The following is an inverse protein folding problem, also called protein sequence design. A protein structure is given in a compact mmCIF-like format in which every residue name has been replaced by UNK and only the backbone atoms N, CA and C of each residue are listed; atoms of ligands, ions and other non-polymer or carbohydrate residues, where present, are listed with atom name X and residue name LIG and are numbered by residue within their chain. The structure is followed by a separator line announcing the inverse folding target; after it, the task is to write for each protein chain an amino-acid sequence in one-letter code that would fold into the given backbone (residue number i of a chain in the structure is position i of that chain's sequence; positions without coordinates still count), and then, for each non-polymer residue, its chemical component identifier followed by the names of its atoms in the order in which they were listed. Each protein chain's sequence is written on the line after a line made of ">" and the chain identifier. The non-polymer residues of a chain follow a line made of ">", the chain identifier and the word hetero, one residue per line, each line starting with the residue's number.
data_IF_952402281672
#
_entry.id   IF_952402281672
#
_cell.length_a   1.000
_cell.length_b   1.000
_cell.length_c   1.000
_cell.angle_alpha   90.00
_cell.angle_beta   90.00
_cell.angle_gamma   90.00
#
_symmetry.space_group_name_H-M   'P 1'
#
loop_
_entity.id
_entity.type
_entity.pdbx_description
1 polymer ?
#
# COMPACT_ATOMS: atom_id res chain seq x y z
N UNK A 1 14.91 12.70 12.96
CA UNK A 1 16.26 12.88 12.12
C UNK A 1 17.13 11.83 13.03
N UNK A 2 18.08 11.89 10.90
CA UNK A 2 18.73 11.16 10.77
C UNK A 2 20.64 11.42 11.26
N UNK A 3 20.92 10.26 12.48
CA UNK A 3 22.53 10.29 12.93
C UNK A 3 23.35 10.34 11.72
N UNK A 4 23.07 9.56 10.82
CA UNK A 4 23.76 9.82 9.58
C UNK A 4 23.33 9.97 8.04
N UNK A 5 23.97 9.94 6.96
CA UNK A 5 23.73 10.05 5.68
C UNK A 5 23.16 8.99 5.26
N UNK A 6 22.11 8.96 4.82
CA UNK A 6 21.51 7.93 4.25
C UNK A 6 20.24 8.60 2.91
N UNK A 7 20.28 7.36 2.22
CA UNK A 7 18.79 7.40 1.40
C UNK A 7 17.21 6.63 1.81
N UNK A 8 16.54 7.67 1.54
CA UNK A 8 15.00 7.32 2.07
C UNK A 8 14.18 7.22 0.74
N UNK A 9 12.98 6.64 0.85
CA UNK A 9 11.92 6.57 -0.33
C UNK A 9 10.48 6.58 0.44
N UNK A 10 9.40 7.73 -0.21
CA UNK A 10 8.12 7.68 0.59
C UNK A 10 7.74 7.04 -0.58
N UNK A 11 6.36 6.41 -0.14
CA UNK A 11 5.73 5.46 -1.38
C UNK A 11 3.83 4.97 -0.65
N UNK A 12 3.23 4.64 -1.03
CA UNK A 12 1.91 4.62 -0.61
C UNK A 12 1.05 6.00 -0.53
N UNK A 13 -0.04 5.72 0.56
CA UNK A 13 -1.03 6.79 0.63
C UNK A 13 0.22 8.37 0.60
N UNK A 14 -0.08 9.01 -0.30
CA UNK A 14 0.24 10.10 -0.71
C UNK A 14 0.31 11.47 0.76
N UNK A 15 1.51 11.88 1.20
CA UNK A 15 1.63 12.54 2.33
C UNK A 15 2.12 13.77 1.66
N UNK A 16 2.10 14.44 2.62
CA UNK A 16 2.71 16.00 2.58
C UNK A 16 4.15 16.03 3.37
N UNK A 17 5.37 15.76 3.04
CA UNK A 17 6.75 15.81 3.30
C UNK A 17 7.43 16.95 3.00
N UNK A 18 8.38 17.19 3.79
CA UNK A 18 9.48 17.77 3.54
C UNK A 18 10.88 17.76 4.42
N UNK A 19 11.95 17.92 3.97
CA UNK A 19 13.27 17.74 4.48
C UNK A 19 13.62 19.75 4.78
N UNK A 20 14.09 19.38 6.23
CA UNK A 20 14.63 21.21 6.60
C UNK A 20 13.72 21.92 5.94
N UNK A 21 12.30 21.80 6.08
CA UNK A 21 11.62 23.03 4.87
C UNK A 21 11.00 22.74 3.53
N UNK A 22 11.86 22.60 2.80
CA UNK A 22 12.01 21.71 1.47
C UNK A 22 10.94 20.54 1.49
N UNK A 23 10.00 20.98 0.48
CA UNK A 23 8.65 19.66 -0.25
C UNK A 23 9.63 18.48 -0.86
N UNK A 24 9.38 17.72 0.01
CA UNK A 24 9.40 16.11 -0.85
C UNK A 24 8.28 15.35 -1.97
N UNK A 25 9.36 15.12 -3.07
CA UNK A 25 8.11 14.52 -3.47
C UNK A 25 7.73 13.02 -3.19
N UNK A 26 6.20 12.69 -3.87
CA UNK A 26 5.83 11.19 -3.01
C UNK A 26 6.24 9.93 -4.16
N UNK A 27 6.26 8.84 -3.86
CA UNK A 27 6.57 7.79 -4.62
C UNK A 27 8.15 8.26 -5.45
N UNK A 28 8.83 8.86 -4.56
CA UNK A 28 10.41 9.29 -4.70
C UNK A 28 11.69 9.12 -3.88
N UNK A 29 13.05 9.07 -4.40
CA UNK A 29 13.73 8.56 -3.08
C UNK A 29 14.73 9.78 -3.06
N UNK A 30 15.33 10.11 -1.99
CA UNK A 30 15.72 11.28 -1.35
C UNK A 30 16.87 11.28 -0.73
N UNK A 31 17.96 12.15 -0.78
CA UNK A 31 19.01 12.17 -0.29
C UNK A 31 18.67 12.74 1.39
N UNK A 32 19.47 12.32 2.55
CA UNK A 32 19.09 12.78 3.78
C UNK A 32 20.32 13.02 4.55
N UNK A 33 20.68 13.86 4.83
CA UNK A 33 21.75 14.68 5.54
C UNK A 33 22.34 13.68 6.75
N UNK A 34 23.43 13.85 7.59
CA UNK A 34 22.91 13.85 8.93
C UNK A 34 22.74 15.02 9.41
N UNK A 35 21.90 14.51 10.54
CA UNK A 35 21.11 15.86 11.51
C UNK A 35 19.96 16.53 10.69
N UNK A 36 19.70 15.79 9.61
CA UNK A 36 18.69 16.45 8.67
C UNK A 36 17.52 15.98 9.20
N UNK A 37 16.04 17.09 9.49
CA UNK A 37 14.82 16.86 9.92
C UNK A 37 13.95 16.32 9.06
N UNK A 38 13.22 15.33 8.95
CA UNK A 38 11.98 15.11 7.60
C UNK A 38 10.86 14.97 8.22
N UNK A 39 10.08 15.89 7.77
CA UNK A 39 8.60 16.14 8.55
C UNK A 39 7.55 15.30 7.45
N UNK A 40 6.83 14.63 8.15
CA UNK A 40 5.29 13.60 7.57
C UNK A 40 4.48 14.58 7.96
N UNK A 41 3.52 14.88 7.41
CA UNK A 41 2.21 15.03 7.22
C UNK A 41 1.35 14.18 7.54
N UNK A 42 -0.29 15.03 7.49
CA UNK A 42 -1.12 13.70 7.52
C UNK A 42 -1.76 13.23 5.63
N UNK A 43 -2.20 12.36 5.67
CA UNK A 43 -2.58 11.65 4.83
C UNK A 43 -3.27 12.43 3.67
N UNK A 44 -3.60 12.84 2.72
CA UNK A 44 -4.34 13.24 1.78
C UNK A 44 -4.75 12.82 0.83
N UNK A 45 -4.60 11.40 0.24
CA UNK A 45 -5.39 10.20 -0.02
C UNK A 45 -4.67 8.65 -0.27
N UNK A 46 -5.64 7.68 0.38
CA UNK A 46 -5.27 6.76 0.77
C UNK A 46 -5.24 6.62 1.86
N UNK A 47 -4.52 5.40 2.83
CA UNK A 47 -4.87 4.42 3.98
C UNK A 47 -3.59 4.63 4.82
N UNK A 48 -2.50 3.87 4.26
CA UNK A 48 -1.17 3.22 4.25
C UNK A 48 0.12 4.29 3.81
N UNK A 49 0.86 4.83 4.46
CA UNK A 49 1.85 5.40 3.76
C UNK A 49 3.13 4.89 4.37
N UNK A 50 3.96 4.65 3.48
CA UNK A 50 5.57 4.00 3.71
C UNK A 50 7.00 4.88 3.72
N UNK A 51 7.77 4.75 4.97
CA UNK A 51 9.02 5.56 4.93
C UNK A 51 9.93 4.17 4.87
N UNK A 52 10.68 4.35 3.43
CA UNK A 52 12.05 3.20 3.22
C UNK A 52 13.07 3.94 3.91
N UNK A 53 13.94 3.46 3.85
CA UNK A 53 15.68 3.53 4.20
C UNK A 53 16.08 2.47 3.10
N UNK A 54 17.43 3.49 2.69
CA UNK A 54 18.47 2.20 2.53
C UNK A 54 19.12 1.43 3.37
N UNK A 55 19.46 0.18 3.14
CA UNK A 55 20.13 -0.80 4.42
C UNK A 55 18.93 -1.13 5.48
N UNK A 56 17.55 -0.52 5.46
CA UNK A 56 16.37 -1.08 6.08
C UNK A 56 16.47 -0.97 7.59
N UNK A 57 15.58 -0.80 7.93
CA UNK A 57 14.84 -0.59 9.52
C UNK A 57 15.56 -1.66 10.31
N UNK A 58 16.52 -1.48 11.40
CA UNK A 58 16.68 -2.87 12.11
C UNK A 58 16.58 -2.77 13.40
N UNK A 59 15.25 -3.02 13.90
CA UNK A 59 15.07 -3.16 15.16
C UNK A 59 15.30 -4.48 15.47
N UNK A 60 15.35 -5.14 16.76
CA UNK A 60 15.76 -6.37 17.31
C UNK A 60 14.87 -7.25 17.12
N UNK A 61 15.00 -8.37 16.37
CA UNK A 61 14.19 -9.82 15.75
C UNK A 61 13.37 -9.88 17.16
N UNK A 62 12.05 -10.45 17.00
CA UNK A 62 11.04 -10.83 17.56
C UNK A 62 11.00 -11.90 16.36
N UNK A 63 10.80 -13.33 16.85
CA UNK A 63 10.68 -14.46 16.59
C UNK A 63 11.21 -14.64 14.72
N UNK A 64 12.22 -14.19 14.82
CA UNK A 64 12.91 -13.85 13.27
C UNK A 64 12.51 -12.54 12.55
N UNK A 65 10.90 -12.22 12.76
CA UNK A 65 10.41 -10.77 12.19
C UNK A 65 10.83 -9.40 12.80
N UNK A 66 11.12 -8.27 12.04
CA UNK A 66 10.96 -7.06 12.25
C UNK A 66 9.65 -6.13 12.31
N UNK A 67 8.64 -7.17 11.92
CA UNK A 67 7.55 -6.37 11.89
C UNK A 67 6.75 -6.03 13.19
N UNK A 68 5.67 -5.04 13.40
CA UNK A 68 4.81 -4.97 14.40
C UNK A 68 3.69 -5.86 13.77
N UNK A 69 3.00 -6.60 15.42
CA UNK A 69 1.54 -7.47 15.19
C UNK A 69 1.07 -6.47 16.95
N UNK A 70 -0.02 -5.43 16.05
CA UNK A 70 -0.10 -5.01 17.38
C UNK A 70 -1.70 -5.85 18.21
N UNK A 71 -2.41 -6.71 17.66
CA UNK A 71 -3.24 -7.50 18.04
C UNK A 71 -2.48 -8.51 18.95
N UNK A 72 -1.48 -9.00 18.57
CA UNK A 72 -0.45 -10.00 19.35
C UNK A 72 0.15 -8.96 20.42
N UNK A 73 0.08 -8.13 20.73
CA UNK A 73 0.70 -7.66 21.84
C UNK A 73 2.43 -7.98 20.80
N UNK A 74 3.11 -7.93 19.91
CA UNK A 74 4.19 -8.56 19.41
C UNK A 74 5.07 -7.07 18.56
N UNK A 75 5.52 -6.01 19.72
CA UNK A 75 6.17 -5.01 19.48
C UNK A 75 5.75 -3.59 19.99
N UNK A 76 5.26 -2.79 20.18
CA UNK A 76 4.90 -1.57 20.45
C UNK A 76 4.68 -0.97 18.89
N UNK A 77 3.59 -0.35 18.44
CA UNK A 77 3.84 1.40 17.80
C UNK A 77 5.04 2.39 18.23
N UNK A 78 5.53 2.48 17.16
CA UNK A 78 6.71 4.16 17.66
C UNK A 78 5.69 4.97 18.27
N UNK A 79 6.66 5.85 18.68
CA UNK A 79 6.23 6.30 19.87
C UNK A 79 7.15 7.53 19.82
N UNK A 80 7.05 9.20 19.96
CA UNK A 80 8.04 10.09 19.89
C UNK A 80 9.07 9.91 20.94
N UNK A 81 10.49 10.15 20.28
CA UNK A 81 11.79 9.95 21.22
C UNK A 81 12.07 8.41 20.75
N UNK A 82 11.39 7.55 20.16
CA UNK A 82 11.60 6.58 19.61
C UNK A 82 13.21 6.89 18.66
N UNK A 83 14.38 5.38 19.00
CA UNK A 83 15.15 5.42 18.03
C UNK A 83 15.13 4.19 17.03
N UNK A 84 15.17 4.38 15.94
CA UNK A 84 15.46 3.06 14.82
C UNK A 84 16.19 3.02 14.58
N UNK A 85 17.46 1.86 14.73
CA UNK A 85 18.92 1.84 13.59
C UNK A 85 18.31 1.24 12.67
N UNK A 86 19.25 1.54 11.76
CA UNK A 86 19.35 1.16 9.95
C UNK A 86 20.26 0.69 9.57
N UNK A 87 20.64 -0.36 9.06
CA UNK A 87 21.66 -0.84 8.13
C UNK A 87 22.89 0.13 7.46
N UNK A 88 23.61 -0.57 7.14
CA UNK A 88 24.50 0.49 5.56
C UNK A 88 23.82 0.60 4.74
N UNK A 89 23.64 1.65 4.20
CA UNK A 89 22.97 2.60 2.61
C UNK A 89 23.90 1.38 1.79
N UNK A 90 23.84 1.12 1.07
CA UNK A 90 23.83 0.46 -0.68
C UNK A 90 23.28 1.43 -1.71
N UNK A 91 22.79 2.07 -1.01
CA UNK A 91 22.08 3.34 -2.59
C UNK A 91 23.28 4.14 -2.43
N UNK A 92 23.22 3.99 -4.14
CA UNK A 92 24.32 5.36 -4.67
C UNK A 92 23.59 6.32 -5.07
N UNK A 93 22.20 6.01 -5.55
CA UNK A 93 21.73 7.15 -6.06
C UNK A 93 20.36 7.53 -5.31
N UNK A 94 19.74 8.87 -5.30
CA UNK A 94 18.37 9.35 -5.07
C UNK A 94 18.03 10.25 -6.02
N UNK A 95 17.19 10.61 -5.84
CA UNK A 95 16.74 11.43 -6.64
C UNK A 95 15.72 10.97 -8.09
N UNK A 96 15.26 9.63 -7.73
CA UNK A 96 14.42 9.11 -8.65
C UNK A 96 13.17 8.88 -8.03
N UNK A 97 12.11 9.09 -8.80
CA UNK A 97 10.69 9.00 -8.98
C UNK A 97 9.86 7.49 -9.85
N UNK A 98 9.00 6.82 -9.25
CA UNK A 98 8.15 6.27 -10.25
C UNK A 98 6.81 6.85 -10.34
N UNK A 99 6.38 6.65 -11.82
CA UNK A 99 4.84 7.07 -11.86
C UNK A 99 3.78 5.75 -10.95
N UNK A 100 3.06 6.06 -10.13
CA UNK A 100 2.39 4.62 -9.78
C UNK A 100 0.78 5.38 -10.12
N UNK A 101 0.00 3.94 -10.66
CA UNK A 101 -1.43 3.93 -10.74
C UNK A 101 -1.89 4.27 -9.52
N UNK A 102 -2.97 5.16 -9.36
CA UNK A 102 -3.79 5.10 -8.61
C UNK A 102 -4.55 4.00 -7.87
N UNK A 103 -4.60 3.97 -6.12
CA UNK A 103 -5.07 2.82 -5.86
C UNK A 103 -6.57 3.08 -5.03
N UNK A 104 -6.54 4.56 -4.32
CA UNK A 104 -7.41 4.83 -3.29
C UNK A 104 -8.58 5.23 -4.14
N UNK A 105 -9.09 5.42 -5.25
CA UNK A 105 -10.15 5.44 -5.77
C UNK A 105 -11.34 4.49 -5.63
N UNK A 106 -11.21 3.14 -5.71
CA UNK A 106 -12.19 2.05 -5.42
C UNK A 106 -12.35 1.53 -7.16
N UNK A 107 -13.40 1.60 -6.99
CA UNK A 107 -14.05 0.91 -8.46
C UNK A 107 -13.71 -0.74 -8.19
N UNK A 108 -14.00 -1.45 -9.41
CA UNK A 108 -13.90 -3.12 -9.29
C UNK A 108 -12.56 -3.65 -8.66
N UNK A 109 -13.07 -4.74 -7.86
CA UNK A 109 -11.97 -5.33 -7.46
C UNK A 109 -12.35 -7.01 -7.74
N UNK A 110 -11.24 -7.74 -8.09
CA UNK A 110 -11.77 -8.89 -8.93
C UNK A 110 -11.33 -10.00 -7.34
N UNK A 111 -12.18 -10.94 -7.35
CA UNK A 111 -12.05 -12.04 -6.27
C UNK A 111 -12.59 -13.47 -6.85
N UNK A 112 -12.06 -14.41 -6.36
CA UNK A 112 -12.08 -16.02 -6.63
C UNK A 112 -13.36 -16.84 -5.86
N UNK A 113 -13.69 -17.35 -6.43
CA UNK A 113 -14.35 -18.46 -5.45
C UNK A 113 -13.34 -19.50 -4.58
N UNK A 114 -13.91 -19.23 -3.13
CA UNK A 114 -13.04 -20.46 -2.08
C UNK A 114 -14.29 -21.67 -2.20
N UNK A 115 -13.52 -22.56 -1.42
CA UNK A 115 -13.79 -23.97 -0.99
C UNK A 115 -15.74 -23.84 -0.34
N UNK A 116 -15.81 -22.59 0.37
CA UNK A 116 -17.09 -22.18 0.71
C UNK A 116 -17.76 -21.50 0.34
N UNK A 117 -17.74 -20.69 -0.95
CA UNK A 117 -18.25 -19.54 -1.42
C UNK A 117 -19.74 -20.54 -2.06
N UNK A 118 -19.45 -21.68 -2.59
CA UNK A 118 -21.08 -22.20 -2.23
C UNK A 118 -22.32 -22.58 -1.39
N UNK A 119 -21.81 -22.38 -0.25
CA UNK A 119 -22.45 -22.26 0.94
C UNK A 119 -23.48 -20.93 0.99
N UNK A 120 -23.35 -20.04 -0.01
CA UNK A 120 -23.81 -18.61 0.18
C UNK A 120 -25.07 -18.56 -1.14
N UNK A 121 -24.81 -19.57 -1.91
CA UNK A 121 -26.25 -19.65 -3.08
C UNK A 121 -26.09 -19.01 -3.88
N UNK A 122 -26.05 -19.38 -5.34
CA UNK A 122 -25.82 -17.86 -6.64
C UNK A 122 -26.90 -16.83 -6.29
N UNK A 123 -28.24 -16.60 -5.81
CA UNK A 123 -28.79 -15.44 -5.50
C UNK A 123 -27.67 -14.67 -4.59
N UNK A 124 -27.15 -15.27 -3.38
CA UNK A 124 -26.59 -14.31 -2.81
C UNK A 124 -25.00 -14.14 -3.15
N UNK A 125 -24.57 -14.67 -4.22
CA UNK A 125 -23.12 -14.44 -4.70
C UNK A 125 -23.26 -13.74 -5.64
N UNK A 126 -24.72 -13.52 -6.22
CA UNK A 126 -24.90 -12.37 -7.77
C UNK A 126 -25.36 -10.80 -6.40
N UNK A 127 -25.77 -10.92 -5.28
CA UNK A 127 -26.19 -9.74 -4.87
C UNK A 127 -24.97 -9.07 -4.28
N UNK A 128 -24.33 -9.68 -3.92
CA UNK A 128 -22.53 -9.30 -3.48
C UNK A 128 -22.07 -8.89 -4.66
N UNK A 129 -22.38 -9.20 -5.53
CA UNK A 129 -21.20 -8.77 -7.04
C UNK A 129 -21.98 -7.44 -7.25
N UNK A 130 -23.50 -7.12 -7.53
CA UNK A 130 -24.30 -6.13 -6.93
C UNK A 130 -24.37 -5.40 -6.62
N UNK A 131 -23.48 -5.09 -5.38
CA UNK A 131 -23.61 -4.27 -4.25
C UNK A 131 -22.15 -3.37 -4.07
N UNK A 132 -22.81 -2.15 -4.18
CA UNK A 132 -21.43 -0.88 -4.00
C UNK A 132 -21.37 -1.16 -2.79
N UNK A 133 -20.05 -1.82 -1.93
CA UNK A 133 -19.64 -1.09 -1.14
C UNK A 133 -18.56 -0.12 -0.17
N UNK A 134 -18.57 1.13 0.52
CA UNK A 134 -17.66 1.79 0.79
C UNK A 134 -16.79 1.05 2.34
N UNK A 135 -15.74 1.77 2.02
CA UNK A 135 -15.15 1.88 3.33
C UNK A 135 -15.15 2.07 4.52
N UNK A 136 -15.90 1.29 5.65
CA UNK A 136 -16.28 1.39 7.31
C UNK A 136 -15.31 2.00 8.03
N UNK A 137 -15.01 3.46 9.29
CA UNK A 137 -14.19 3.92 9.76
C UNK A 137 -13.73 2.76 10.63
N UNK A 138 -14.30 1.69 11.09
CA UNK A 138 -13.63 0.76 11.92
C UNK A 138 -12.72 0.06 11.72
N UNK A 139 -12.46 -0.02 10.43
CA UNK A 139 -11.27 -0.91 9.31
C UNK A 139 -9.85 -0.56 9.77
N UNK A 140 -9.31 -2.17 10.21
CA UNK A 140 -7.90 -1.63 10.57
C UNK A 140 -6.58 -2.69 9.98
N UNK A 141 -6.16 -2.56 10.23
CA UNK A 141 -4.51 -3.71 9.62
C UNK A 141 -5.09 -5.13 9.74
N UNK A 142 -6.13 -5.41 10.69
CA UNK A 142 -6.76 -7.01 10.99
C UNK A 142 -7.58 -7.21 9.31
N UNK A 143 -8.15 -6.09 9.14
CA UNK A 143 -8.68 -6.35 8.15
C UNK A 143 -9.80 -5.03 7.20
N UNK A 144 -10.44 -4.83 6.45
CA UNK A 144 -11.28 -4.17 5.71
C UNK A 144 -12.64 -4.50 6.23
N UNK A 145 -13.21 -3.84 7.08
CA UNK A 145 -14.60 -3.97 6.92
C UNK A 145 -15.42 -3.06 6.26
N UNK A 146 -16.30 -3.63 5.77
CA UNK A 146 -16.95 -2.72 4.39
C UNK A 146 -18.58 -2.38 4.96
N UNK A 147 -18.97 -1.27 4.50
CA UNK A 147 -20.45 -0.79 4.34
C UNK A 147 -21.11 -1.08 2.96
N UNK A 148 -22.57 -1.03 3.40
CA UNK A 148 -23.41 -1.21 2.44
C UNK A 148 -25.00 -1.22 3.36
N UNK A 149 -25.26 0.14 3.26
CA UNK A 149 -26.81 0.16 4.31
C UNK A 149 -27.91 -0.77 3.95
N UNK A 150 -27.99 -0.26 2.48
CA UNK A 150 -29.03 -1.06 1.54
C UNK A 150 -29.05 -2.46 1.05
N UNK A 151 -28.03 -3.21 1.44
CA UNK A 151 -27.53 -4.34 1.39
C UNK A 151 -28.35 -5.64 1.76
N UNK A 152 -28.71 -6.78 1.45
CA UNK A 152 -29.18 -7.95 2.08
C UNK A 152 -28.34 -8.15 3.28
N UNK A 153 -28.79 -9.12 4.51
CA UNK A 153 -28.03 -9.72 5.03
C UNK A 153 -27.14 -10.86 4.04
N UNK A 154 -25.94 -10.87 4.21
CA UNK A 154 -24.91 -12.08 3.49
C UNK A 154 -23.91 -12.91 4.50
N UNK A 155 -24.97 -13.24 5.60
CA UNK A 155 -25.02 -14.50 6.38
C UNK A 155 -25.53 -15.86 5.71
N UNK A 156 -24.53 -16.74 5.34
CA UNK A 156 -25.70 -17.53 4.90
C UNK A 156 -26.08 -18.31 6.28
N UNK A 157 -27.35 -19.01 5.82
CA UNK A 157 -28.32 -19.49 6.34
C UNK A 157 -27.78 -20.81 7.26
N UNK A 158 -26.38 -21.79 6.53
CA UNK A 158 -25.94 -22.77 6.26
C UNK A 158 -24.81 -22.50 7.54
N UNK A 159 -24.44 -20.93 7.56
CA UNK A 159 -23.13 -20.90 8.23
C UNK A 159 -22.98 -21.03 9.93
N UNK A 160 -24.18 -21.27 10.67
CA UNK A 160 -24.54 -22.08 12.28
C UNK A 160 -23.19 -22.81 12.79
N UNK A 161 -22.46 -23.64 11.85
CA UNK A 161 -22.18 -24.79 12.30
C UNK A 161 -20.42 -24.83 11.60
N UNK A 162 -20.05 -23.89 11.25
CA UNK A 162 -18.03 -23.71 10.59
C UNK A 162 -17.80 -24.26 11.84
N UNK A 163 -16.77 -24.79 11.44
CA UNK A 163 -15.45 -24.77 12.38
C UNK A 163 -14.36 -23.84 11.61
N UNK A 164 -13.98 -23.34 13.03
CA UNK A 164 -12.80 -23.06 12.42
C UNK A 164 -11.51 -23.50 11.68
N UNK A 165 -11.38 -22.75 10.24
CA UNK A 165 -10.88 -23.16 9.47
C UNK A 165 -9.22 -22.38 9.11
N UNK A 166 -8.37 -22.59 8.48
CA UNK A 166 -7.42 -21.64 7.90
C UNK A 166 -7.45 -20.41 7.04
N UNK A 167 -7.78 -19.25 7.47
CA UNK A 167 -7.98 -18.49 6.51
C UNK A 167 -6.58 -17.23 6.03
N UNK A 168 -6.40 -16.68 5.02
CA UNK A 168 -5.31 -16.02 4.73
C UNK A 168 -5.88 -14.60 4.37
N UNK A 169 -5.05 -13.39 4.16
CA UNK A 169 -5.04 -12.23 3.29
C UNK A 169 -5.82 -12.40 1.98
N UNK A 170 -7.19 -11.45 2.36
CA UNK A 170 -7.55 -11.35 1.03
C UNK A 170 -8.85 -12.04 1.13
N UNK A 171 -8.87 -12.83 2.04
CA UNK A 171 -10.36 -13.53 2.32
C UNK A 171 -11.36 -12.91 2.58
N UNK A 172 -12.71 -12.62 2.08
CA UNK A 172 -13.87 -12.39 2.37
C UNK A 172 -14.41 -13.11 3.43
N UNK A 173 -14.71 -12.64 4.87
CA UNK A 173 -15.41 -13.10 5.82
C UNK A 173 -16.70 -12.54 6.30
N UNK A 174 -17.82 -13.20 6.13
CA UNK A 174 -19.33 -13.09 6.46
C UNK A 174 -19.49 -13.19 8.22
N UNK A 175 -19.70 -12.06 8.60
CA UNK A 175 -19.66 -12.17 10.00
C UNK A 175 -21.47 -12.49 10.20
N UNK A 176 -21.62 -13.34 11.62
CA UNK A 176 -22.96 -13.39 11.56
C UNK A 176 -24.03 -12.19 11.89
N UNK A 177 -23.99 -10.82 11.20
CA UNK A 177 -24.76 -10.13 11.67
C UNK A 177 -24.81 -9.48 9.52
N UNK A 178 -23.95 -10.17 8.96
CA UNK A 178 -24.01 -10.00 7.20
C UNK A 178 -23.10 -9.58 7.11
N UNK A 179 -21.91 -8.66 7.81
CA UNK A 179 -21.04 -7.88 6.94
C UNK A 179 -20.03 -8.91 7.11
N UNK A 180 -19.77 -8.01 5.55
CA UNK A 180 -18.38 -8.61 4.83
C UNK A 180 -16.75 -7.76 5.39
N UNK A 181 -16.16 -8.53 5.90
CA UNK A 181 -14.68 -8.47 6.05
C UNK A 181 -13.36 -8.55 5.20
N UNK A 182 -12.99 -8.22 4.62
CA UNK A 182 -11.35 -8.76 3.41
C UNK A 182 -10.65 -8.66 4.71
N UNK A 183 -10.03 -9.85 4.82
CA UNK A 183 -8.88 -9.62 5.61
C UNK A 183 -7.25 -9.23 5.29
N UNK A 184 -6.69 -9.11 6.28
CA UNK A 184 -5.40 -8.34 5.92
C UNK A 184 -4.12 -8.26 6.66
N UNK A 185 -3.34 -7.89 6.57
CA UNK A 185 -2.11 -8.77 7.08
C UNK A 185 -2.05 -8.87 8.54
N UNK A 186 -2.35 -7.90 9.31
CA UNK A 186 -2.63 -8.55 10.40
C UNK A 186 -3.96 -9.15 10.92
N UNK A 187 -4.60 -10.00 10.08
CA UNK A 187 -5.59 -10.76 10.33
C UNK A 187 -5.11 -12.38 11.65
N UNK A 188 -6.34 -12.78 12.29
CA UNK A 188 -5.79 -14.17 12.70
C UNK A 188 -5.38 -15.25 11.73
N UNK A 189 -5.29 -16.33 12.11
CA UNK A 189 -4.59 -17.53 10.79
C UNK A 189 -5.11 -18.34 10.71
N UNK A 190 -6.69 -18.09 11.36
CA UNK A 190 -7.77 -19.38 11.99
C UNK A 190 -8.93 -18.11 11.93
N UNK A 191 -10.15 -18.99 11.64
CA UNK A 191 -11.31 -17.99 11.54
C UNK A 191 -12.69 -18.72 11.60
N UNK A 192 -13.74 -18.58 12.01
CA UNK A 192 -15.21 -19.71 12.00
C UNK A 192 -15.91 -18.82 11.61
N UNK A 193 -15.95 -17.74 10.63
CA UNK A 193 -16.83 -17.10 9.81
C UNK A 193 -16.58 -17.79 8.32
N UNK A 194 -17.71 -17.72 7.35
CA UNK A 194 -18.06 -18.33 6.14
C UNK A 194 -17.14 -17.20 5.53
N UNK A 195 -16.60 -17.83 4.13
CA UNK A 195 -15.42 -17.10 2.94
C UNK A 195 -16.51 -17.31 1.80
N UNK A 196 -17.05 -15.84 1.84
CA UNK A 196 -17.77 -15.77 0.21
C UNK A 196 -17.11 -15.90 -0.77
N UNK A 197 -15.42 -15.86 -1.05
CA UNK A 197 -14.69 -15.32 -2.02
C UNK A 197 -13.79 -14.73 -1.38
N UNK A 198 -12.38 -14.77 -2.14
CA UNK A 198 -11.16 -14.35 -1.84
C UNK A 198 -10.60 -13.39 -3.28
N UNK A 199 -10.64 -11.63 -2.32
CA UNK A 199 -9.56 -10.96 -3.01
C UNK A 199 -8.30 -11.56 -3.60
N UNK A 200 -7.82 -11.30 -5.08
CA UNK A 200 -6.96 -11.25 -6.08
C UNK A 200 -5.52 -10.77 -5.15
N UNK A 201 -4.51 -11.06 -4.96
CA UNK A 201 -3.58 -10.94 -4.75
C UNK A 201 -2.86 -9.06 -4.58
N UNK A 202 -3.16 -9.55 -5.99
CA UNK A 202 -2.67 -7.87 -6.86
C UNK A 202 -3.75 -6.70 -6.92
N UNK A 203 -4.51 -7.23 -6.68
CA UNK A 203 -5.71 -6.25 -6.20
C UNK A 203 -6.42 -5.44 -4.96
N UNK A 204 -5.62 -6.33 -4.18
CA UNK A 204 -5.41 -6.06 -2.07
C UNK A 204 -5.11 -5.02 -1.84
N UNK A 205 -3.70 -4.06 -2.44
CA UNK A 205 -3.38 -3.06 -2.24
C UNK A 205 -4.86 -1.80 -2.89
N UNK A 206 -5.10 -1.80 -3.70
CA UNK A 206 -6.41 -0.97 -4.33
C UNK A 206 -7.24 -1.02 -3.05
N UNK A 207 -7.74 -2.04 -2.36
CA UNK A 207 -8.55 -2.42 -1.40
C UNK A 207 -7.75 -1.66 0.29
N UNK A 208 -6.67 -1.97 0.62
CA UNK A 208 -5.88 -1.34 1.62
C UNK A 208 -5.81 0.17 1.32
N UNK A 209 -5.81 0.84 0.43
CA UNK A 209 -5.96 1.94 0.22
C UNK A 209 -6.91 2.83 -0.13
N UNK A 210 -8.06 1.99 0.00
CA UNK A 210 -9.42 2.29 -0.28
C UNK A 210 -9.57 3.84 0.83
N UNK A 211 -9.86 4.80 -0.05
CA UNK A 211 -10.17 6.13 0.81
C UNK A 211 -11.51 6.24 1.48
N UNK A 212 -11.66 6.65 2.32
CA UNK A 212 -12.84 6.96 3.01
C UNK A 212 -14.26 7.72 1.98
N UNK A 213 -15.53 6.89 1.89
CA UNK A 213 -16.71 7.52 0.91
C UNK A 213 -16.34 7.16 -0.45
N UNK A 214 -15.01 6.26 -1.10
CA UNK A 214 -14.61 5.72 -2.16
C UNK A 214 -15.73 4.56 -2.16
N UNK A 215 -16.16 4.11 -2.94
CA UNK A 215 -17.05 2.85 -3.87
C UNK A 215 -16.11 1.87 -4.13
N UNK A 216 -16.57 0.56 -3.67
CA UNK A 216 -16.10 -0.22 -4.64
C UNK A 216 -17.00 -1.65 -4.88
N UNK A 217 -16.92 -2.33 -5.94
CA UNK A 217 -17.72 -3.20 -6.26
C UNK A 217 -16.83 -4.63 -6.33
N UNK A 218 -17.10 -5.85 -6.11
CA UNK A 218 -16.56 -7.10 -6.27
C UNK A 218 -16.89 -7.81 -7.56
N UNK A 219 -15.80 -8.46 -8.57
CA UNK A 219 -16.27 -8.83 -9.78
C UNK A 219 -15.52 -10.47 -9.49
N UNK A 220 -16.54 -11.56 -9.88
CA UNK A 220 -15.91 -12.98 -9.90
C UNK A 220 -15.47 -13.27 -11.03
N UNK A 221 -14.37 -13.47 -11.05
CA UNK A 221 -13.52 -14.22 -12.65
C UNK A 221 -13.21 -15.54 -12.55
N UNK A 222 -12.66 -16.32 -13.44
CA UNK A 222 -12.41 -17.50 -13.08
C UNK A 222 -10.30 -17.63 -12.85
N UNK A 223 -10.32 -19.08 -12.25
CA UNK A 223 -9.44 -18.86 -11.56
C UNK A 223 -7.84 -19.11 -12.83
N UNK A 224 -8.31 -19.57 -14.36
CA UNK A 224 -7.51 -19.11 -15.65
C UNK A 224 -6.85 -17.80 -15.73
N UNK A 225 -8.48 -16.96 -15.75
CA UNK A 225 -7.92 -15.25 -15.77
C UNK A 225 -7.43 -14.97 -14.45
N UNK A 226 -7.25 -15.59 -12.94
CA UNK A 226 -6.80 -14.96 -11.96
C UNK A 226 -5.44 -15.09 -12.74
N UNK A 227 -4.77 -16.06 -12.88
CA UNK A 227 -3.84 -16.77 -12.85
C UNK A 227 -2.66 -15.84 -13.89
N UNK A 228 -3.07 -15.60 -14.92
CA UNK A 228 -3.03 -15.29 -16.29
C UNK A 228 -2.79 -13.35 -15.71
N UNK A 229 -3.51 -12.38 -14.68
CA UNK A 229 -3.57 -11.51 -14.59
C UNK A 229 -2.57 -11.34 -13.24
N UNK A 230 -2.10 -12.35 -12.32
CA UNK A 230 -1.38 -12.33 -11.46
C UNK A 230 0.21 -12.60 -11.91
N UNK A 231 0.16 -12.96 -12.66
CA UNK A 231 1.33 -13.59 -13.71
C UNK A 231 2.02 -11.99 -14.32
N UNK A 232 0.95 -11.43 -15.18
CA UNK A 232 1.13 -10.07 -15.46
C UNK A 232 1.29 -8.84 -14.40
N UNK A 233 1.00 -9.07 -13.27
CA UNK A 233 1.04 -8.15 -11.94
C UNK A 233 3.25 -8.43 -11.67
N UNK A 234 3.07 -9.40 -11.42
CA UNK A 234 4.23 -9.87 -11.16
C UNK A 234 5.35 -9.68 -12.32
N UNK A 235 5.44 -9.75 -13.30
CA UNK A 235 6.13 -9.67 -14.85
C UNK A 235 6.26 -8.00 -14.60
N UNK A 236 5.33 -6.99 -13.96
CA UNK A 236 5.17 -5.65 -14.01
C UNK A 236 5.98 -5.07 -12.70
N UNK A 237 5.89 -5.98 -11.36
CA UNK A 237 6.62 -5.00 -10.10
C UNK A 237 7.84 -5.78 -10.49
N UNK A 238 8.56 -7.08 -11.24
CA UNK A 238 10.21 -7.07 -11.62
C UNK A 238 11.00 -5.93 -12.43
N UNK A 239 9.63 -5.07 -13.33
CA UNK A 239 9.91 -4.31 -14.12
C UNK A 239 10.35 -2.82 -13.19
N UNK A 240 9.92 -2.82 -12.07
CA UNK A 240 9.49 -1.03 -11.13
C UNK A 240 10.59 -0.42 -11.20
N UNK A 241 11.50 -1.18 -11.06
CA UNK A 241 13.23 -0.28 -11.18
C UNK A 241 13.66 0.24 -11.95
N UNK A 242 13.22 -0.47 -13.63
CA UNK A 242 13.53 0.06 -14.59
C UNK A 242 12.97 1.23 -15.04
N UNK A 243 11.78 1.37 -14.28
CA UNK A 243 10.86 2.14 -14.91
C UNK A 243 11.31 3.48 -14.22
N UNK A 244 11.54 3.74 -13.29
CA UNK A 244 12.13 4.61 -12.68
C UNK A 244 12.92 5.78 -13.04
N UNK A 245 12.44 7.28 -13.06
CA UNK A 245 12.74 8.34 -13.82
C UNK A 245 13.61 9.28 -12.89
N UNK A 246 14.46 10.33 -13.24
CA UNK A 246 15.22 11.25 -12.53
C UNK A 246 14.22 12.23 -11.88
N UNK A 247 13.85 12.75 -10.90
CA UNK A 247 13.01 13.58 -10.36
C UNK A 247 13.33 14.99 -10.73
N UNK A 248 12.39 15.16 -11.90
CA UNK A 248 12.49 16.92 -12.23
C UNK A 248 12.36 17.60 -11.29
N UNK A 249 13.51 18.71 -10.56
CA UNK A 249 13.31 19.37 -9.96
C UNK A 249 12.44 20.94 -10.44
N UNK A 250 11.82 21.73 -10.26
CA UNK A 250 11.40 22.78 -10.25
C UNK A 250 12.69 23.56 -10.61
N UNK A 251 12.60 24.52 -11.44
CA UNK A 251 13.69 25.32 -12.34
C UNK A 251 14.17 26.60 -10.74
N UNK A 252 12.31 26.87 -10.46
CA UNK A 252 11.88 27.82 -9.52
C UNK A 252 12.44 27.57 -8.00
N UNK A 253 12.97 26.07 -7.73
CA UNK A 253 13.40 26.17 -6.54
C UNK A 253 14.50 25.57 -6.06
N UNK A 254 15.53 25.44 -7.61
CA UNK A 254 16.55 25.53 -7.66
C UNK A 254 17.57 26.38 -7.27
N UNK A 255 17.82 26.91 -5.93
CA UNK A 255 18.94 27.92 -5.84
C UNK A 255 20.34 28.01 -6.21
N UNK A 256 20.59 27.03 -6.81
CA UNK A 256 21.75 26.96 -7.33
C UNK A 256 21.76 27.14 -9.30
N UNK A 257 20.52 27.22 -9.85
CA UNK A 257 20.42 27.53 -11.04
C UNK A 257 22.03 27.97 -11.97
N UNK A 258 22.51 28.73 -11.00
CA UNK A 258 23.76 29.87 -11.96
C UNK A 258 24.95 28.88 -11.60
N UNK A 259 24.77 27.63 -10.97
CA UNK A 259 25.51 26.92 -10.80
C UNK A 259 25.70 25.55 -12.05
N UNK A 260 24.46 25.05 -12.70
CA UNK A 260 23.80 24.37 -13.98
C UNK A 260 24.85 24.93 -14.82
N UNK A 261 25.31 24.77 -15.42
CA UNK A 261 25.91 24.57 -16.95
C UNK A 261 24.93 24.31 -17.84
N UNK A 262 23.38 25.44 -17.82
CA UNK A 262 22.74 24.82 -18.84
C UNK A 262 22.78 25.06 -20.03
N UNK A 263 24.03 25.55 -20.50
CA UNK A 263 24.58 25.70 -22.15
C UNK A 263 25.75 24.85 -22.59
N UNK A 264 25.91 23.74 -22.77
CA UNK A 264 27.17 23.36 -23.64
C UNK A 264 27.67 23.94 -24.78
N UNK A 265 28.23 24.79 -24.94
CA UNK A 265 29.01 24.75 -25.97
C UNK A 265 28.57 26.53 -26.27
N UNK A 266 29.16 27.75 -25.50
CA UNK A 266 29.32 28.50 -25.98
C UNK A 266 30.88 28.64 -26.36
N UNK A 267 31.29 28.91 -28.34
CA UNK A 267 32.65 28.24 -28.12
C UNK A 267 32.73 30.25 -28.58
N UNK A 268 33.37 30.72 -27.70
CA UNK A 268 33.62 31.86 -28.36
C UNK A 268 34.50 32.11 -29.44
N UNK A 269 33.46 32.85 -30.44
CA UNK A 269 33.97 33.08 -31.63
C UNK A 269 35.23 34.11 -31.96
N UNK A 270 36.60 33.01 -31.67
CA UNK A 270 37.54 33.90 -31.97
C UNK A 270 37.51 34.08 -33.80
N UNK A 271 37.43 35.73 -34.11
CA UNK A 271 37.39 35.75 -35.48
C UNK A 271 38.96 35.77 -35.88
N UNK A 272 39.61 34.90 -36.26
CA UNK A 272 40.49 34.95 -37.62
C UNK A 272 40.60 36.09 -38.30
N UNK A 273 41.13 37.37 -38.45
CA UNK A 273 41.34 38.29 -39.52
C UNK A 273 42.39 37.84 -40.99
#
# INVERSE_FOLDING_TARGET
>A
SATRNCVIALTGAEMRADLDGRALAWNATHAVPAGAKLKIGPVMRGIYGYLHISGGFEPPLILQGRGTHLAAGLRAAIREGAELPFGASSATRAGLSLDVAERSAGGFIRILPTLQSDMFGADLLAAFQNTIFTRDPRSNRMGVRLAAPDAPNFAPEAARNILSDIVMEGDIQITGDGTPYVLMAESQTTGGYPRIAQVLPCDLPRLAQLSSGAEVMFQMISHGEAVEIERAAQAARAQLGAMCKPVLRDPREAGDLLAMQLISGVTAGEDEG
#
